data_IF_641395698061
#
_entry.id   IF_641395698061
#
_cell.length_a   1.000
_cell.length_b   1.000
_cell.length_c   1.000
_cell.angle_alpha   90.00
_cell.angle_beta   90.00
_cell.angle_gamma   90.00
#
_symmetry.space_group_name_H-M   'P 1'
#
loop_
_entity.id
_entity.type
_entity.pdbx_description
1 polymer ?
#
# COMPACT_ATOMS: atom_id res chain seq x y z
N UNK A 1 6.90 -1.48 -17.25
CA UNK A 1 7.92 -0.65 -17.12
C UNK A 1 8.18 0.36 -16.77
N UNK A 2 8.18 1.31 -15.40
CA UNK A 2 8.13 1.98 -14.45
C UNK A 2 7.03 2.88 -14.65
N UNK A 3 6.37 2.80 -13.57
CA UNK A 3 5.03 3.83 -12.91
C UNK A 3 5.63 4.29 -11.56
N UNK A 4 6.43 4.11 -11.63
CA UNK A 4 7.55 5.12 -9.95
C UNK A 4 7.21 6.01 -10.51
N UNK A 5 6.42 6.94 -10.98
CA UNK A 5 6.49 8.14 -11.31
C UNK A 5 6.39 8.94 -9.19
N UNK A 6 7.33 9.71 -9.27
CA UNK A 6 7.83 10.69 -8.07
C UNK A 6 8.31 9.93 -7.20
N UNK A 7 9.24 10.44 -6.38
CA UNK A 7 9.89 9.86 -5.77
C UNK A 7 8.77 9.83 -4.03
N UNK A 8 8.30 9.07 -3.45
CA UNK A 8 7.90 9.38 -2.32
C UNK A 8 9.22 9.12 -1.31
N UNK A 9 9.23 10.55 -0.75
CA UNK A 9 10.08 10.48 0.39
C UNK A 9 9.83 9.66 1.65
N UNK A 10 10.83 8.62 1.37
CA UNK A 10 10.22 6.84 2.34
C UNK A 10 10.52 7.80 4.27
N UNK A 11 11.53 8.22 4.06
CA UNK A 11 12.08 8.75 5.41
C UNK A 11 10.51 9.71 6.00
N UNK A 12 10.23 10.99 5.01
CA UNK A 12 8.70 11.47 5.33
C UNK A 12 7.71 10.89 5.47
N UNK A 13 7.78 9.88 4.94
CA UNK A 13 6.31 9.32 4.64
C UNK A 13 6.97 8.12 5.94
N UNK A 14 7.54 7.34 6.34
CA UNK A 14 7.62 7.02 7.55
C UNK A 14 7.44 7.72 9.21
N UNK A 15 8.32 8.64 8.70
CA UNK A 15 8.20 9.84 9.53
C UNK A 15 6.48 10.12 9.94
N UNK A 16 5.76 10.54 9.14
CA UNK A 16 4.17 10.80 9.38
C UNK A 16 3.71 9.67 9.92
N UNK A 17 4.25 8.15 9.33
CA UNK A 17 3.65 6.85 10.03
C UNK A 17 3.46 6.93 11.33
N UNK A 18 4.47 6.86 11.66
CA UNK A 18 5.29 6.78 13.09
C UNK A 18 4.63 8.00 14.00
N UNK A 19 4.29 8.60 13.40
CA UNK A 19 3.91 10.30 14.24
C UNK A 19 2.39 9.79 14.64
N UNK A 20 1.37 9.43 13.24
CA UNK A 20 0.20 8.89 13.66
C UNK A 20 -0.17 7.89 13.87
N UNK A 21 0.71 7.00 14.24
CA UNK A 21 0.30 5.80 15.27
C UNK A 21 0.65 6.20 16.67
N UNK A 22 1.12 7.47 17.37
CA UNK A 22 0.58 7.96 18.34
C UNK A 22 -0.64 9.34 18.80
N UNK A 23 -1.28 9.03 18.40
CA UNK A 23 -2.35 9.76 18.23
C UNK A 23 -3.63 10.57 17.18
N UNK A 24 -3.26 9.91 15.37
CA UNK A 24 -3.97 10.40 14.69
C UNK A 24 -4.61 9.10 13.64
N UNK A 25 -5.74 8.75 13.99
CA UNK A 25 -6.17 7.66 13.19
C UNK A 25 -6.57 8.34 11.89
N UNK A 26 -6.29 9.44 11.25
CA UNK A 26 -6.77 9.95 10.39
C UNK A 26 -5.94 9.90 9.47
N UNK A 27 -4.61 9.44 9.80
CA UNK A 27 -3.87 9.45 8.46
C UNK A 27 -3.18 7.86 8.16
N UNK A 28 -3.66 6.77 8.82
CA UNK A 28 -3.77 5.54 8.70
C UNK A 28 -5.08 5.42 7.70
N UNK A 29 -6.22 5.70 7.91
CA UNK A 29 -7.79 5.59 7.56
C UNK A 29 -7.38 6.42 5.98
N UNK A 30 -7.45 7.84 6.20
CA UNK A 30 -7.02 8.32 4.70
C UNK A 30 -6.21 7.56 3.85
N UNK A 31 -4.91 7.21 4.49
CA UNK A 31 -4.37 6.79 3.43
C UNK A 31 -4.66 4.97 2.82
N UNK A 32 -5.39 4.49 3.56
CA UNK A 32 -5.81 3.45 2.71
C UNK A 32 -7.39 3.81 1.88
N UNK A 33 -8.00 4.98 2.28
CA UNK A 33 -9.01 5.55 1.63
C UNK A 33 -8.36 5.82 0.24
N UNK A 34 -7.29 6.80 0.40
CA UNK A 34 -6.56 7.05 -0.89
C UNK A 34 -6.33 5.89 -1.67
N UNK A 35 -5.48 4.80 -1.29
CA UNK A 35 -5.08 3.30 -2.29
C UNK A 35 -6.63 2.37 -2.50
N UNK A 36 -7.50 2.78 -1.80
CA UNK A 36 -8.79 2.37 -2.38
C UNK A 36 -9.49 2.51 -3.43
N UNK A 37 -9.59 4.18 -3.26
CA UNK A 37 -9.86 4.60 -4.97
C UNK A 37 -8.39 4.69 -6.30
N UNK A 38 -7.32 4.55 -5.71
CA UNK A 38 -6.00 4.52 -6.91
C UNK A 38 -6.65 2.73 -7.13
N UNK A 39 -6.52 1.95 -6.59
CA UNK A 39 -6.24 0.36 -6.51
C UNK A 39 -7.89 0.07 -7.83
N UNK A 40 -9.13 0.82 -7.65
CA UNK A 40 -10.15 0.72 -8.39
C UNK A 40 -9.87 0.85 -9.67
N UNK A 41 -9.20 2.06 -9.95
CA UNK A 41 -8.76 2.05 -11.21
C UNK A 41 -7.64 0.99 -12.16
N UNK A 42 -7.02 0.38 -11.23
CA UNK A 42 -6.13 -0.29 -11.67
C UNK A 42 -6.41 -2.05 -11.98
N UNK A 43 -7.61 -2.51 -11.55
CA UNK A 43 -8.34 -3.89 -11.24
C UNK A 43 -8.30 -4.29 -12.30
N UNK A 44 -7.73 -5.40 -12.13
CA UNK A 44 -8.00 -6.57 -13.34
C UNK A 44 -9.05 -7.94 -13.39
N UNK A 45 -10.53 -7.40 -13.72
CA UNK A 45 -11.77 -8.21 -13.76
C UNK A 45 -11.62 -9.67 -14.00
N UNK A 46 -10.66 -9.94 -14.97
CA UNK A 46 -10.51 -11.37 -15.44
C UNK A 46 -10.14 -12.12 -14.79
N UNK A 47 -8.70 -11.46 -13.74
CA UNK A 47 -8.23 -12.61 -12.80
C UNK A 47 -8.91 -12.27 -11.53
N UNK A 48 -9.82 -11.77 -11.36
CA UNK A 48 -10.71 -11.80 -9.93
C UNK A 48 -12.19 -11.78 -10.10
N UNK A 49 -12.47 -12.97 -11.66
CA UNK A 49 -14.03 -13.11 -11.61
C UNK A 49 -14.52 -13.66 -10.60
N UNK A 50 -15.83 -13.73 -10.15
CA UNK A 50 -16.60 -14.02 -9.17
C UNK A 50 -16.49 -13.66 -8.02
N UNK A 51 -15.26 -12.62 -7.48
CA UNK A 51 -15.10 -11.53 -6.39
C UNK A 51 -15.73 -10.48 -6.63
N UNK A 52 -16.06 -9.62 -5.23
CA UNK A 52 -16.89 -8.35 -5.43
C UNK A 52 -15.43 -7.82 -5.62
N UNK A 53 -16.19 -6.45 -6.53
CA UNK A 53 -14.31 -5.20 -6.78
C UNK A 53 -14.03 -4.57 -5.31
N UNK A 54 -14.91 -4.22 -4.69
CA UNK A 54 -15.06 -3.39 -3.23
C UNK A 54 -14.25 -4.32 -2.57
N UNK A 55 -14.43 -5.69 -2.10
CA UNK A 55 -13.40 -6.43 -1.62
C UNK A 55 -12.28 -7.02 -2.13
N UNK A 56 -11.66 -6.70 -3.44
CA UNK A 56 -10.66 -6.87 -3.86
C UNK A 56 -10.15 -5.54 -3.47
N UNK A 57 -10.23 -4.48 -3.37
CA UNK A 57 -9.32 -3.55 -3.79
C UNK A 57 -8.93 -3.36 -1.96
N UNK A 58 -10.44 -3.39 -0.89
CA UNK A 58 -10.23 -3.19 0.53
C UNK A 58 -9.23 -4.22 0.63
N UNK A 59 -9.24 -5.29 0.62
CA UNK A 59 -7.89 -6.54 0.64
C UNK A 59 -6.76 -5.71 0.33
N UNK A 60 -6.50 -5.60 -1.22
CA UNK A 60 -5.33 -4.87 -1.35
C UNK A 60 -4.83 -4.21 -0.99
N UNK A 61 -5.84 -2.95 -0.38
CA UNK A 61 -5.03 -1.75 0.48
C UNK A 61 -4.50 -2.19 1.78
N UNK A 62 -5.33 -2.41 2.25
CA UNK A 62 -4.97 -3.05 3.76
C UNK A 62 -3.88 -3.54 3.84
N UNK A 63 -4.15 -4.79 2.95
CA UNK A 63 -2.85 -6.07 2.54
C UNK A 63 -1.60 -5.18 2.87
N UNK A 64 -1.62 -3.96 1.37
CA UNK A 64 -0.19 -2.97 1.33
C UNK A 64 0.23 -1.72 2.66
N UNK A 65 -0.66 -2.00 3.19
CA UNK A 65 -0.33 -1.15 4.36
C UNK A 65 -0.09 -1.59 5.82
N UNK A 66 -0.58 -3.00 6.10
CA UNK A 66 -0.20 -4.01 6.58
C UNK A 66 1.18 -4.46 6.52
N UNK A 67 1.54 -4.46 5.70
CA UNK A 67 2.90 -5.25 5.24
C UNK A 67 4.11 -3.76 5.44
N UNK A 68 3.14 -2.95 4.95
CA UNK A 68 4.74 -1.09 4.73
C UNK A 68 4.65 -1.26 6.34
N UNK A 69 3.17 -0.70 6.85
CA UNK A 69 3.39 -1.21 8.33
C UNK A 69 4.44 -1.33 9.64
N UNK A 70 4.54 -3.10 8.77
CA UNK A 70 5.12 -4.22 9.72
C UNK A 70 6.91 -4.11 9.39
N UNK A 71 6.90 -3.72 8.15
CA UNK A 71 8.26 -3.81 7.84
C UNK A 71 8.73 -2.44 8.73
N UNK A 72 7.81 -0.96 8.55
CA UNK A 72 8.90 0.25 9.39
C UNK A 72 8.74 0.05 10.44
N UNK A 73 8.02 -1.21 11.32
CA UNK A 73 8.16 -1.14 12.90
C UNK A 73 9.59 -2.34 13.03
N UNK A 74 9.69 -3.15 12.19
CA UNK A 74 10.77 -4.19 12.30
C UNK A 74 11.82 -3.37 12.28
N UNK A 75 12.07 -1.52 11.81
CA UNK A 75 13.08 -1.24 11.37
C UNK A 75 13.83 -1.63 10.06
N UNK A 76 12.84 -1.68 8.86
CA UNK A 76 12.97 -1.97 7.62
C UNK A 76 14.17 -3.30 7.28
N UNK A 77 13.71 -3.90 7.52
CA UNK A 77 14.86 -5.45 7.54
C UNK A 77 15.33 -5.53 6.52
N UNK A 78 14.91 -4.86 5.65
CA UNK A 78 15.04 -4.93 3.89
C UNK A 78 15.41 -3.72 3.48
N UNK A 79 16.40 -3.47 2.44
CA UNK A 79 15.99 -2.17 1.79
C UNK A 79 14.77 -1.50 1.29
N UNK A 80 14.17 0.11 1.22
CA UNK A 80 13.18 0.31 0.96
C UNK A 80 12.90 0.02 -0.61
N UNK A 81 13.96 0.06 -1.67
CA UNK A 81 14.04 -0.67 -2.92
C UNK A 81 13.55 -1.97 -3.14
N UNK A 82 13.60 -2.97 -2.23
CA UNK A 82 13.24 -4.47 -2.45
C UNK A 82 11.97 -4.48 -1.87
N UNK A 83 11.32 -3.42 -0.75
CA UNK A 83 10.53 -3.77 -0.35
C UNK A 83 8.78 -2.88 -1.44
N UNK A 84 9.50 -1.71 -1.99
CA UNK A 84 8.54 -1.47 -3.02
C UNK A 84 8.04 -2.31 -4.37
N UNK A 85 9.54 -2.69 -4.64
CA UNK A 85 9.22 -3.68 -5.77
C UNK A 85 8.68 -5.57 -5.19
N UNK A 86 8.82 -5.90 -4.38
CA UNK A 86 7.98 -6.64 -3.39
C UNK A 86 6.60 -6.11 -3.19
N UNK A 87 6.35 -5.48 -2.66
CA UNK A 87 4.92 -4.64 -2.63
C UNK A 87 4.31 -4.75 -3.96
N UNK A 88 4.83 -4.01 -5.08
CA UNK A 88 4.23 -3.65 -6.79
C UNK A 88 4.12 -4.98 -6.90
N UNK A 89 5.56 -5.70 -7.07
CA UNK A 89 4.58 -7.33 -7.75
C UNK A 89 3.25 -8.20 -7.12
N UNK A 90 3.41 -7.73 -5.68
CA UNK A 90 2.36 -8.61 -5.36
C UNK A 90 0.96 -7.67 -5.67
N UNK A 91 0.93 -6.59 -5.51
CA UNK A 91 -0.34 -5.43 -5.88
C UNK A 91 -0.71 -6.11 -7.49
N UNK A 92 0.22 -6.45 -8.43
CA UNK A 92 0.32 -6.79 -9.80
C UNK A 92 -0.37 -8.08 -9.92
N UNK A 93 -0.43 -8.88 -8.98
CA UNK A 93 -0.97 -10.21 -8.70
C UNK A 93 -2.66 -10.13 -8.08
N UNK A 94 -2.61 -9.49 -7.32
CA UNK A 94 -4.20 -8.88 -6.51
C UNK A 94 -5.02 -7.97 -7.78
N UNK A 95 -4.49 -6.80 -7.84
CA UNK A 95 -5.18 -6.06 -8.61
C UNK A 95 -5.12 -6.27 -10.19
#
# INVERSE_FOLDING_TARGET
>A
MYIVRDNFPVQSFASSMSSASKGAPSFHNKFIAFLIEEFKDEMDKVKNKGLSEDVIVKFAANAYVGVLVSWLKEGMPSSPDIMAKELGILLERIV
#
